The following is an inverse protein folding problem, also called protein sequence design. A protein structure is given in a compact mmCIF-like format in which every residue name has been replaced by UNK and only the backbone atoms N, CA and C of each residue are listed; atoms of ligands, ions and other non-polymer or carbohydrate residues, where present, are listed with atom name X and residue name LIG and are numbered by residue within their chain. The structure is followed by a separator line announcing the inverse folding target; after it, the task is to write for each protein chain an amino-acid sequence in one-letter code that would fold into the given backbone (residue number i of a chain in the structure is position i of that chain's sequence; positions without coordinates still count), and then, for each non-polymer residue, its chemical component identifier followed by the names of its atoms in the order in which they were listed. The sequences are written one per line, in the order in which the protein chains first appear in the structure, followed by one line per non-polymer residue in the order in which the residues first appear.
data_IF_750708949944
#
_entry.id   IF_750708949944
#
_cell.length_a   1.000
_cell.length_b   1.000
_cell.length_c   1.000
_cell.angle_alpha   90.00
_cell.angle_beta   90.00
_cell.angle_gamma   90.00
#
_symmetry.space_group_name_H-M   'P 1'
#
loop_
_entity.id
_entity.type
_entity.pdbx_description
1 polymer ?
#
# COMPACT_ATOMS: atom_id res chain seq x y z
N UNK A 1 -14.17 -3.52 16.02
CA UNK A 1 -14.11 -4.70 15.12
C UNK A 1 -13.95 -3.86 13.62
N UNK A 2 -14.75 -2.55 13.13
CA UNK A 2 -14.46 -2.32 11.57
C UNK A 2 -13.23 -1.59 11.58
N UNK A 3 -12.34 -1.49 12.47
CA UNK A 3 -11.39 -0.93 12.38
C UNK A 3 -9.92 -2.16 12.15
N UNK A 4 -9.97 -3.38 12.87
CA UNK A 4 -9.44 -4.40 12.92
C UNK A 4 -9.64 -4.41 11.15
N UNK A 5 -10.31 -4.96 10.53
CA UNK A 5 -10.95 -5.42 9.71
C UNK A 5 -10.28 -4.81 8.55
N UNK A 6 -10.14 -3.39 8.44
CA UNK A 6 -9.50 -2.82 7.74
C UNK A 6 -7.67 -2.91 7.34
N UNK A 7 -7.04 -3.48 8.46
CA UNK A 7 -5.51 -3.24 8.45
C UNK A 7 -5.34 -4.75 8.02
N UNK A 8 -6.51 -5.28 8.41
CA UNK A 8 -6.32 -6.90 7.57
C UNK A 8 -6.67 -6.93 6.05
N UNK A 9 -7.56 -6.36 5.16
CA UNK A 9 -7.67 -5.73 4.15
C UNK A 9 -6.64 -5.21 3.31
N UNK A 10 -6.08 -4.32 4.04
CA UNK A 10 -4.81 -3.20 3.40
C UNK A 10 -3.38 -4.16 3.55
N UNK A 11 -3.55 -5.31 4.40
CA UNK A 11 -2.40 -6.39 4.81
C UNK A 11 -2.38 -7.09 3.46
N UNK A 12 -3.55 -7.73 3.19
CA UNK A 12 -4.25 -8.57 1.86
C UNK A 12 -3.76 -7.97 0.76
N UNK A 13 -4.62 -6.67 0.28
CA UNK A 13 -4.22 -5.90 -1.08
C UNK A 13 -2.66 -5.86 -0.78
N UNK A 14 -1.87 -5.59 -0.03
CA UNK A 14 -0.24 -5.09 -0.20
C UNK A 14 0.10 -6.25 -0.58
N UNK A 15 0.04 -7.63 -0.38
CA UNK A 15 0.61 -8.77 -0.36
C UNK A 15 0.47 -9.17 -2.02
N UNK A 16 -1.03 -9.20 -1.85
CA UNK A 16 -1.27 -9.47 -3.69
C UNK A 16 -0.31 -8.60 -4.65
N UNK A 17 -0.15 -7.28 -4.12
CA UNK A 17 0.59 -6.26 -4.86
C UNK A 17 1.46 -6.88 -5.19
N UNK A 18 2.02 -6.93 -4.03
CA UNK A 18 3.87 -7.21 -4.14
C UNK A 18 4.28 -8.50 -5.24
N UNK A 19 2.88 -9.19 -4.48
CA UNK A 19 2.89 -11.17 -5.88
C UNK A 19 3.14 -10.75 -6.91
N UNK A 20 2.21 -9.72 -7.61
CA UNK A 20 1.73 -9.44 -9.03
C UNK A 20 2.67 -8.38 -9.29
N UNK A 21 3.23 -7.40 -8.41
CA UNK A 21 4.55 -7.09 -9.19
C UNK A 21 5.76 -8.05 -9.20
N UNK A 22 6.28 -8.80 -8.91
CA UNK A 22 7.11 -9.83 -8.64
C UNK A 22 6.72 -10.48 -10.25
N UNK A 23 5.50 -11.54 -10.63
CA UNK A 23 4.76 -12.34 -11.55
C UNK A 23 5.74 -11.35 -12.86
N UNK A 24 4.75 -9.67 -12.84
CA UNK A 24 5.18 -9.28 -14.09
C UNK A 24 6.43 -9.25 -14.01
N UNK A 25 7.33 -8.55 -13.08
CA UNK A 25 8.92 -8.60 -13.54
C UNK A 25 9.68 -9.84 -13.98
N UNK A 26 9.05 -10.84 -13.44
CA UNK A 26 9.58 -12.07 -13.90
C UNK A 26 9.10 -12.46 -15.57
N UNK A 27 7.75 -12.45 -15.74
CA UNK A 27 7.24 -12.43 -17.07
C UNK A 27 7.83 -11.41 -18.22
N UNK A 28 8.49 -10.01 -17.92
CA UNK A 28 9.13 -8.86 -18.76
C UNK A 28 10.12 -10.21 -19.09
N UNK A 29 11.04 -10.67 -17.75
CA UNK A 29 12.11 -11.17 -18.30
C UNK A 29 12.24 -12.46 -19.07
N UNK A 30 11.27 -13.17 -18.58
CA UNK A 30 10.93 -14.17 -19.97
C UNK A 30 10.32 -14.03 -20.98
N UNK A 31 9.47 -13.00 -21.23
CA UNK A 31 9.52 -12.22 -22.50
C UNK A 31 11.39 -11.58 -23.43
N UNK A 32 11.63 -10.65 -22.82
CA UNK A 32 13.35 -10.69 -23.20
C UNK A 32 14.19 -11.41 -23.59
N UNK A 33 14.16 -12.62 -22.65
CA UNK A 33 15.24 -13.86 -22.77
C UNK A 33 14.29 -14.67 -23.79
N UNK A 34 13.00 -15.11 -24.35
CA UNK A 34 12.01 -15.60 -25.43
C UNK A 34 12.47 -14.79 -26.48
N UNK A 35 12.83 -13.37 -26.83
CA UNK A 35 12.70 -12.36 -27.64
C UNK A 35 14.40 -12.25 -28.07
N UNK A 36 15.31 -12.55 -27.41
CA UNK A 36 16.81 -13.23 -27.84
C UNK A 36 17.29 -13.51 -28.74
N UNK A 37 16.87 -15.17 -29.41
CA UNK A 37 16.88 -15.77 -30.47
C UNK A 37 15.85 -15.35 -31.74
N UNK A 38 15.15 -13.66 -31.79
CA UNK A 38 14.61 -13.47 -32.51
C UNK A 38 15.46 -12.02 -33.31
N UNK A 39 16.40 -11.62 -32.47
CA UNK A 39 17.29 -10.54 -32.27
C UNK A 39 18.23 -10.77 -33.60
N UNK A 40 19.29 -11.92 -33.58
CA UNK A 40 19.46 -12.39 -35.00
C UNK A 40 18.90 -12.68 -36.18
N UNK A 41 17.51 -12.79 -35.85
CA UNK A 41 16.56 -13.32 -37.36
C UNK A 41 15.75 -12.30 -37.77
N UNK A 42 15.48 -11.01 -37.13
CA UNK A 42 15.24 -9.45 -37.70
C UNK A 42 16.33 -9.20 -38.22
N UNK A 43 16.21 -8.20 -39.58
CA UNK A 43 17.16 -7.53 -39.92
C UNK A 43 16.78 -6.33 -40.26
N UNK A 44 17.35 -4.69 -39.96
CA UNK A 44 16.55 -3.29 -40.74
C UNK A 44 15.11 -3.24 -39.80
N UNK A 45 14.21 -3.36 -40.18
CA UNK A 45 12.95 -2.34 -39.88
C UNK A 45 12.38 -3.15 -38.33
N UNK A 46 12.55 -4.72 -39.00
CA UNK A 46 12.62 -5.57 -37.56
C UNK A 46 12.97 -5.77 -36.31
N UNK A 47 14.48 -4.86 -36.45
CA UNK A 47 15.35 -4.64 -35.38
C UNK A 47 14.64 -3.72 -34.49
N UNK A 48 14.31 -2.97 -35.23
CA UNK A 48 14.33 -1.36 -34.69
C UNK A 48 12.58 -1.69 -33.80
N UNK A 49 11.80 -2.26 -35.14
CA UNK A 49 10.61 -2.48 -34.12
C UNK A 49 10.77 -3.43 -32.54
N UNK A 50 11.35 -4.41 -32.72
CA UNK A 50 12.05 -5.23 -31.38
C UNK A 50 12.69 -4.34 -30.48
N UNK A 51 13.64 -3.58 -30.67
CA UNK A 51 14.30 -2.71 -29.67
C UNK A 51 13.66 -1.19 -29.48
N UNK A 52 12.72 -1.24 -30.02
CA UNK A 52 11.70 -0.19 -29.38
C UNK A 52 10.83 -1.02 -28.63
N UNK A 53 10.41 -2.31 -28.89
CA UNK A 53 9.18 -3.23 -27.96
C UNK A 53 9.93 -3.58 -26.55
N UNK A 54 11.31 -3.95 -26.62
CA UNK A 54 11.87 -4.19 -25.38
C UNK A 54 12.20 -2.65 -24.46
N UNK A 55 12.46 -1.40 -24.90
CA UNK A 55 12.50 -0.05 -24.57
C UNK A 55 10.94 0.26 -23.61
N UNK A 56 10.04 -0.25 -24.63
CA UNK A 56 8.50 0.08 -23.74
C UNK A 56 8.26 -0.65 -22.87
N UNK A 57 8.54 -2.02 -22.92
CA UNK A 57 8.09 -2.83 -21.96
C UNK A 57 9.28 -2.57 -20.57
N UNK A 58 10.45 -2.50 -20.91
CA UNK A 58 11.52 -1.81 -19.44
C UNK A 58 10.57 -0.44 -18.95
N UNK A 59 10.21 -0.03 -19.74
CA UNK A 59 9.51 1.65 -19.30
C UNK A 59 8.70 1.32 -18.42
N UNK A 60 7.65 0.52 -18.91
CA UNK A 60 6.43 -0.65 -18.44
C UNK A 60 6.42 -1.07 -17.12
N UNK A 61 7.92 -2.20 -17.13
CA UNK A 61 7.95 -2.59 -15.83
C UNK A 61 8.63 -1.49 -14.58
N UNK A 62 9.28 -0.70 -14.96
CA UNK A 62 9.69 0.33 -13.90
C UNK A 62 8.77 1.48 -13.34
N UNK A 63 7.86 1.86 -14.02
CA UNK A 63 6.35 2.77 -13.97
C UNK A 63 5.64 1.97 -12.89
N UNK A 64 5.49 0.77 -13.35
CA UNK A 64 4.65 -0.28 -12.85
C UNK A 64 5.28 -0.39 -11.14
N UNK A 65 6.42 -1.08 -11.20
CA UNK A 65 7.17 -0.42 -9.89
C UNK A 65 7.09 0.45 -9.09
N UNK A 66 7.35 1.44 -9.96
CA UNK A 66 6.93 3.10 -8.85
C UNK A 66 6.01 3.02 -8.58
N UNK A 67 4.42 2.96 -9.50
CA UNK A 67 3.36 2.61 -9.02
C UNK A 67 2.24 2.20 -7.95
N UNK A 68 3.47 0.28 -7.74
CA UNK A 68 2.96 -0.01 -6.71
C UNK A 68 3.90 0.33 -5.60
N UNK A 69 5.11 1.26 -5.33
CA UNK A 69 6.12 1.42 -4.06
C UNK A 69 5.01 2.27 -3.85
N UNK A 70 4.28 3.13 -4.82
CA UNK A 70 4.05 4.43 -4.21
C UNK A 70 2.20 4.03 -3.42
N UNK A 71 1.62 3.07 -4.47
CA UNK A 71 0.41 2.23 -3.53
C UNK A 71 0.63 1.52 -1.77
N UNK A 72 1.83 1.20 -2.08
CA UNK A 72 2.56 0.53 -0.77
C UNK A 72 3.08 1.59 0.26
N UNK A 73 3.48 2.75 0.02
CA UNK A 73 3.86 4.10 0.69
C UNK A 73 1.97 4.49 0.72
N UNK A 74 1.52 4.93 0.22
CA UNK A 74 0.07 4.84 0.53
C UNK A 74 -0.34 4.39 1.68
N UNK A 75 -0.73 2.97 1.88
CA UNK A 75 -1.18 2.10 2.64
C UNK A 75 -0.59 2.12 4.07
N UNK A 76 1.00 2.12 3.78
CA UNK A 76 1.97 2.02 5.39
C UNK A 76 1.48 3.68 5.91
N UNK A 77 0.82 4.94 5.10
CA UNK A 77 0.58 6.37 6.04
C UNK A 77 -0.74 5.80 6.14
N UNK A 78 -1.88 5.26 5.23
CA UNK A 78 -3.26 5.11 5.59
C UNK A 78 -3.48 4.92 7.76
N UNK A 79 -2.12 3.38 7.23
CA UNK A 79 -2.50 2.28 8.58
C UNK A 79 -1.75 3.35 9.75
N UNK A 80 -0.95 4.38 9.62
CA UNK A 80 -0.22 5.14 10.75
C UNK A 80 -1.29 6.27 11.11
N UNK A 81 -1.80 7.19 9.95
CA UNK A 81 -3.07 7.68 10.26
C UNK A 81 -3.75 7.87 11.08
N UNK A 82 -4.15 6.28 11.09
CA UNK A 82 -5.46 5.48 11.01
C UNK A 82 -4.79 4.90 12.88
N UNK A 83 -4.34 4.73 13.40
CA UNK A 83 -3.57 4.52 14.79
C UNK A 83 -3.31 5.22 15.19
N UNK A 84 -2.66 6.64 15.12
CA UNK A 84 -2.43 7.90 15.55
C UNK A 84 -3.88 9.06 15.48
N UNK A 85 -4.89 8.51 14.73
CA UNK A 85 -6.35 8.84 15.04
C UNK A 85 -7.06 8.08 16.75
N UNK A 86 -6.92 6.66 16.49
CA UNK A 86 -7.12 5.90 17.64
C UNK A 86 -6.67 6.58 18.84
N UNK A 87 -5.35 6.72 18.94
CA UNK A 87 -4.70 6.65 19.81
C UNK A 87 -4.87 8.32 20.81
N UNK A 88 -5.39 9.55 18.95
CA UNK A 88 -5.57 10.88 19.44
C UNK A 88 -7.43 10.47 20.02
N UNK A 89 -7.81 10.09 19.60
CA UNK A 89 -9.08 9.83 20.03
C UNK A 89 -9.61 9.19 21.42
N UNK A 90 -8.69 8.22 21.83
CA UNK A 90 -8.53 7.36 23.12
C UNK A 90 -8.37 8.92 24.48
N UNK A 91 -6.99 9.46 24.01
CA UNK A 91 -6.73 10.41 24.56
C UNK A 91 -7.48 11.63 25.19
N UNK A 92 -8.32 12.06 23.95
CA UNK A 92 -9.30 12.82 23.99
C UNK A 92 -10.81 11.96 24.90
N UNK A 93 -10.99 11.70 24.71
CA UNK A 93 -12.01 10.70 25.77
C UNK A 93 -11.51 10.62 27.03
N UNK A 94 -9.98 10.09 27.45
CA UNK A 94 -9.77 10.40 28.94
C UNK A 94 -9.46 11.42 29.02
N UNK A 95 -9.30 12.93 28.61
CA UNK A 95 -9.04 14.01 29.29
C UNK A 95 -10.42 14.24 29.35
N UNK A 96 -11.63 14.24 28.36
CA UNK A 96 -13.19 14.31 28.61
C UNK A 96 -13.48 13.78 29.65
N UNK A 97 -13.33 12.79 30.15
CA UNK A 97 -13.86 11.75 31.19
C UNK A 97 -13.15 12.08 32.46
N UNK A 98 -11.60 12.77 32.25
CA UNK A 98 -11.15 13.56 33.64
C UNK A 98 -11.87 14.80 34.02
N UNK A 99 -12.47 15.64 32.78
CA UNK A 99 -12.49 16.84 33.13
C UNK A 99 -14.40 17.00 33.07
N UNK A 100 -15.24 15.75 33.08
CA UNK A 100 -16.57 15.44 33.32
C UNK A 100 -16.32 14.93 35.05
N UNK A 101 -16.40 15.80 35.71
CA UNK A 101 -16.50 15.60 37.21
C UNK A 101 -17.15 14.58 37.47
N UNK A 102 -16.54 13.50 38.27
CA UNK A 102 -17.26 12.71 38.94
C UNK A 102 -17.12 13.44 40.39
N UNK A 103 -17.34 14.71 40.75
CA UNK A 103 -17.08 15.69 42.28
C UNK A 103 -18.59 16.09 42.03
N UNK A 104 -19.43 16.21 40.94
CA UNK A 104 -20.34 16.27 41.05
C UNK A 104 -21.85 15.18 41.59
N UNK A 105 -21.09 13.31 41.72
CA UNK A 105 -21.69 12.11 42.00
C UNK A 105 -21.54 11.47 43.31
N UNK A 106 -20.60 12.98 44.35
CA UNK A 106 -20.63 12.86 46.05
C UNK A 106 -22.27 13.18 46.32
N UNK A 107 -23.51 12.30 45.87
CA UNK A 107 -24.95 12.33 46.80
C UNK A 107 -24.38 11.55 48.61
N UNK A 108 -23.29 12.30 48.91
CA UNK A 108 -22.70 12.23 49.95
C UNK A 108 -23.03 13.16 51.43
N UNK A 109 -23.30 14.38 51.00
CA UNK A 109 -23.05 15.44 52.02
C UNK A 109 -24.23 16.33 52.03
N UNK A 110 -25.44 15.63 52.02
CA UNK A 110 -26.39 16.20 53.51
C UNK A 110 -27.41 15.33 54.50
N UNK A 111 -26.44 15.39 55.00
CA UNK A 111 -27.17 14.74 56.24
C UNK A 111 -27.92 15.57 57.46
N UNK A 112 -28.88 15.78 57.95
CA UNK A 112 -29.74 15.98 59.21
C UNK A 112 -30.23 16.98 58.73
#
# INVERSE_FOLDING_TARGET
MKFAMGSDVLTTLTKKTSTSGEDLGTLVKALAEAAEPLQGKFNGAGRAAFDKFKGETDSIAIELNAALNAVLTGITGMDRSFQEGDQQMADETRSTEGATAFDAARFGSVKA
#
